data_IF_631771186585
#
_entry.id   IF_631771186585
#
_cell.length_a   1.000
_cell.length_b   1.000
_cell.length_c   1.000
_cell.angle_alpha   90.00
_cell.angle_beta   90.00
_cell.angle_gamma   90.00
#
_symmetry.space_group_name_H-M   'P 1'
#
loop_
_entity.id
_entity.type
_entity.pdbx_description
1 polymer ?
#
# COMPACT_ATOMS: atom_id res chain seq x y z
N UNK A 1 -3.33 -12.03 -35.20
CA UNK A 1 -3.97 -11.04 -34.61
C UNK A 1 -4.13 -11.12 -33.43
N UNK A 2 -3.02 -10.04 -32.35
CA UNK A 2 -3.31 -10.09 -30.53
C UNK A 2 -4.64 -9.12 -30.47
N UNK A 3 -5.58 -9.23 -29.84
CA UNK A 3 -6.23 -7.98 -29.44
C UNK A 3 -5.67 -7.55 -28.48
N UNK A 4 -5.03 -6.39 -28.34
CA UNK A 4 -5.23 -6.19 -26.56
C UNK A 4 -5.54 -4.43 -26.65
N UNK A 5 -6.21 -4.52 -25.74
CA UNK A 5 -5.98 -3.13 -25.32
C UNK A 5 -4.83 -2.47 -25.07
N UNK A 6 -4.09 -1.25 -25.01
CA UNK A 6 -3.06 -0.87 -24.29
C UNK A 6 -3.75 -0.28 -23.38
N UNK A 7 -2.94 -0.67 -21.90
CA UNK A 7 -3.42 -0.41 -20.77
C UNK A 7 -3.39 1.22 -20.59
N UNK A 8 -4.67 2.04 -20.06
CA UNK A 8 -4.63 3.22 -20.03
C UNK A 8 -3.77 4.08 -18.11
N UNK A 9 -3.12 2.97 -18.37
CA UNK A 9 -2.54 3.09 -16.56
C UNK A 9 -2.88 3.20 -15.47
N UNK A 10 -4.17 3.20 -15.60
CA UNK A 10 -5.04 3.05 -14.56
C UNK A 10 -6.26 1.35 -14.86
N UNK A 11 -5.43 0.36 -14.22
CA UNK A 11 -6.22 -0.76 -14.40
C UNK A 11 -7.37 -0.92 -14.01
N UNK A 12 -8.25 0.06 -12.45
CA UNK A 12 -9.46 0.06 -12.31
C UNK A 12 -10.26 0.80 -13.44
N UNK A 13 -9.66 1.65 -14.34
CA UNK A 13 -10.29 2.63 -15.37
C UNK A 13 -10.84 1.80 -16.48
N UNK A 14 -10.02 0.65 -16.78
CA UNK A 14 -9.90 -0.28 -17.75
C UNK A 14 -10.87 -1.65 -17.71
N UNK A 15 -11.60 -1.15 -16.27
CA UNK A 15 -12.01 -2.98 -15.66
C UNK A 15 -13.61 -1.98 -15.49
N UNK A 16 -13.71 -0.34 -15.76
CA UNK A 16 -14.81 0.49 -15.39
C UNK A 16 -15.68 -0.30 -14.08
N UNK A 17 -14.30 0.39 -12.76
CA UNK A 17 -14.63 -0.10 -11.72
C UNK A 17 -15.15 1.64 -10.93
N UNK A 18 -15.90 1.71 -10.02
CA UNK A 18 -16.25 2.83 -9.71
C UNK A 18 -14.89 3.78 -8.96
N UNK A 19 -14.98 4.79 -8.96
CA UNK A 19 -13.94 5.64 -8.54
C UNK A 19 -12.59 4.88 -8.46
N UNK A 20 -12.52 4.99 -9.77
CA UNK A 20 -11.07 4.51 -10.39
C UNK A 20 -9.32 4.74 -10.21
N UNK A 21 -9.71 6.17 -9.66
CA UNK A 21 -8.88 7.17 -9.32
C UNK A 21 -8.28 7.05 -8.08
N UNK A 22 -9.40 7.01 -7.21
CA UNK A 22 -9.17 6.32 -5.75
C UNK A 22 -8.57 4.87 -5.44
N UNK A 23 -9.04 4.19 -6.17
CA UNK A 23 -8.63 2.76 -6.24
C UNK A 23 -7.26 2.51 -6.71
N UNK A 24 -6.71 3.27 -7.57
CA UNK A 24 -5.25 3.41 -7.80
C UNK A 24 -4.58 3.93 -7.28
N UNK A 25 -4.56 5.04 -6.63
CA UNK A 25 -4.21 6.06 -5.74
C UNK A 25 -4.29 4.98 -3.89
N UNK A 26 -5.06 4.18 -3.20
CA UNK A 26 -4.64 3.04 -2.40
C UNK A 26 -3.82 2.65 -2.81
N UNK A 27 -4.27 1.56 -4.40
CA UNK A 27 -2.98 0.84 -4.79
C UNK A 27 -1.20 0.92 -4.55
N UNK A 28 -1.42 2.37 -5.11
CA UNK A 28 -0.18 2.79 -5.27
C UNK A 28 0.59 3.06 -3.87
N UNK A 29 -0.44 3.56 -2.65
CA UNK A 29 0.22 3.90 -1.64
C UNK A 29 0.56 2.21 -0.95
N UNK A 30 -0.38 1.69 -0.85
CA UNK A 30 0.16 0.43 -0.63
C UNK A 30 1.61 -0.33 -1.19
N UNK A 31 1.28 -0.01 -2.56
CA UNK A 31 2.60 -0.72 -3.14
C UNK A 31 3.66 0.22 -2.53
N UNK A 32 3.99 1.44 -2.61
CA UNK A 32 5.19 2.09 -2.03
C UNK A 32 5.36 1.52 -0.29
N UNK A 33 4.47 1.29 0.54
CA UNK A 33 4.17 1.12 1.79
C UNK A 33 5.10 -0.87 1.47
N UNK A 34 4.53 -1.77 1.16
CA UNK A 34 5.12 -2.60 0.74
C UNK A 34 6.24 -2.75 0.48
N UNK A 35 6.86 -2.30 -0.56
CA UNK A 35 8.43 -1.67 -1.07
C UNK A 35 9.35 -0.77 -0.01
N UNK A 36 8.87 -0.27 0.56
CA UNK A 36 9.56 0.10 2.01
C UNK A 36 9.66 -1.03 3.35
N UNK A 37 8.68 -1.05 3.25
CA UNK A 37 9.08 -2.44 4.20
C UNK A 37 9.84 -3.66 3.92
N UNK A 38 9.73 -4.43 2.50
CA UNK A 38 11.12 -4.87 1.95
C UNK A 38 11.87 -4.48 1.72
N UNK A 39 12.28 -3.32 1.18
CA UNK A 39 13.60 -2.69 0.94
C UNK A 39 14.66 -2.29 2.19
N UNK A 40 13.73 -2.16 3.93
CA UNK A 40 14.31 -2.05 4.74
C UNK A 40 13.90 -3.56 5.36
N UNK A 41 13.87 -4.76 4.90
CA UNK A 41 14.18 -6.10 5.73
C UNK A 41 13.05 -6.59 6.79
N UNK A 42 12.28 -5.18 6.67
CA UNK A 42 11.21 -5.36 8.12
C UNK A 42 10.51 -6.69 7.86
N UNK A 43 10.00 -7.11 8.78
CA UNK A 43 9.05 -8.61 8.69
C UNK A 43 8.29 -8.08 9.02
N UNK A 44 6.64 -8.05 8.64
CA UNK A 44 5.30 -8.06 8.33
C UNK A 44 4.83 -7.63 10.12
N UNK A 45 5.55 -8.69 10.85
CA UNK A 45 5.55 -8.35 12.76
C UNK A 45 6.12 -7.29 13.06
N UNK A 46 6.71 -7.42 12.63
CA UNK A 46 7.67 -5.71 13.21
C UNK A 46 7.17 -4.86 12.27
N UNK A 47 6.71 -4.59 11.19
CA UNK A 47 5.92 -3.73 10.36
C UNK A 47 4.83 -3.70 11.51
N UNK A 48 3.96 -4.64 11.61
CA UNK A 48 2.67 -4.41 12.38
C UNK A 48 2.54 -3.74 13.60
N UNK A 49 3.50 -4.46 14.77
CA UNK A 49 4.26 -3.95 15.48
C UNK A 49 4.59 -2.38 15.89
N UNK A 50 5.43 -1.71 15.11
CA UNK A 50 5.94 -0.74 14.99
C UNK A 50 4.86 0.52 14.55
N UNK A 51 3.82 -0.16 13.75
CA UNK A 51 2.42 0.55 12.87
C UNK A 51 1.18 0.90 14.14
N UNK A 52 1.55 -0.22 15.34
CA UNK A 52 0.47 -0.32 16.10
C UNK A 52 -0.53 -1.01 15.77
N UNK A 53 -0.71 -1.73 14.82
CA UNK A 53 -2.14 -1.88 14.10
C UNK A 53 -2.25 -3.76 14.10
N UNK A 54 -3.03 -4.37 14.14
CA UNK A 54 -3.49 -5.59 13.61
C UNK A 54 -2.82 -6.57 12.91
N UNK A 55 -2.27 -7.73 13.20
CA UNK A 55 -1.67 -8.75 11.97
C UNK A 55 -2.37 -8.78 11.54
N UNK A 56 -3.99 -8.95 11.27
CA UNK A 56 -4.64 -9.35 10.21
C UNK A 56 -4.83 -8.29 8.85
N UNK A 57 -4.68 -6.77 9.88
CA UNK A 57 -4.84 -5.62 8.39
C UNK A 57 -3.30 -5.62 8.03
N UNK A 58 -2.43 -5.82 9.15
CA UNK A 58 -1.24 -5.58 8.28
C UNK A 58 -0.84 -6.79 6.84
N UNK A 59 -1.50 -7.92 6.88
CA UNK A 59 -1.87 -8.66 6.13
C UNK A 59 -2.56 -8.47 4.44
N UNK A 60 -4.13 -7.70 5.09
CA UNK A 60 -4.94 -7.19 4.11
C UNK A 60 -3.83 -6.04 3.97
N UNK A 61 -3.22 -5.49 3.99
CA UNK A 61 -2.22 -4.20 3.08
C UNK A 61 -1.33 -4.74 2.33
N UNK A 62 -0.39 -5.72 2.89
CA UNK A 62 0.39 -6.39 2.19
C UNK A 62 -0.39 -7.70 0.34
N UNK A 63 -1.51 -7.81 0.74
CA UNK A 63 -1.72 -8.43 -0.25
C UNK A 63 -2.87 -7.42 -1.04
N UNK A 64 -2.88 -5.98 -0.83
CA UNK A 64 -3.47 -5.70 -1.56
C UNK A 64 -5.05 -5.24 -1.08
N UNK A 65 -5.45 -5.93 -0.12
CA UNK A 65 -6.56 -5.93 0.09
C UNK A 65 -7.56 -4.67 0.85
N UNK A 66 -7.60 -3.57 0.40
CA UNK A 66 -7.55 -2.33 0.90
C UNK A 66 -9.07 -1.77 0.74
N UNK A 67 -9.58 -2.86 0.96
CA UNK A 67 -11.18 -1.89 1.17
C UNK A 67 -11.40 -1.70 2.50
N UNK A 68 -11.13 -2.06 3.26
CA UNK A 68 -11.67 -1.16 4.88
C UNK A 68 -9.97 0.07 4.85
N UNK A 69 -9.21 0.16 4.00
CA UNK A 69 -8.29 1.63 4.24
C UNK A 69 -8.86 2.51 3.61
N UNK A 70 -8.55 3.67 4.06
CA UNK A 70 -8.77 4.88 3.64
C UNK A 70 -7.59 5.49 2.86
N UNK A 71 -7.53 6.24 2.17
CA UNK A 71 -6.44 7.10 1.69
C UNK A 71 -5.80 7.62 2.60
N UNK A 72 -5.96 8.01 3.62
CA UNK A 72 -5.71 8.53 4.70
C UNK A 72 -4.79 7.67 5.74
N UNK A 73 -5.61 6.26 6.08
CA UNK A 73 -4.61 5.83 6.17
C UNK A 73 -3.52 5.28 5.55
N UNK A 74 -3.77 4.60 4.92
CA UNK A 74 -2.10 4.16 4.05
C UNK A 74 -1.05 5.14 4.06
N UNK A 75 -1.66 6.75 3.50
CA UNK A 75 -1.07 7.63 4.08
C UNK A 75 0.32 8.20 5.31
N UNK A 76 -0.91 8.00 6.32
CA UNK A 76 -0.40 7.79 7.62
C UNK A 76 0.74 6.64 7.98
N UNK A 77 0.28 5.50 7.67
CA UNK A 77 1.15 4.36 7.59
C UNK A 77 2.68 4.74 6.71
N UNK A 78 2.08 4.82 5.68
CA UNK A 78 3.45 5.08 4.31
C UNK A 78 4.37 6.22 5.55
N UNK A 79 3.61 7.50 6.08
CA UNK A 79 4.73 8.73 7.02
C UNK A 79 5.25 8.23 8.31
N UNK A 80 4.83 7.21 8.40
CA UNK A 80 4.93 6.98 9.87
C UNK A 80 6.09 5.58 9.75
N UNK A 81 5.64 4.93 8.51
CA UNK A 81 7.20 4.10 8.10
C UNK A 81 8.59 4.73 7.87
N UNK A 82 7.96 6.19 6.75
CA UNK A 82 9.54 6.48 6.54
C UNK A 82 10.18 7.49 7.71
N UNK A 83 9.31 7.81 8.60
CA UNK A 83 9.81 8.37 10.07
C UNK A 83 10.97 7.13 10.87
N UNK A 84 10.19 6.36 10.39
CA UNK A 84 11.02 5.09 11.21
C UNK A 84 12.93 5.09 11.48
N UNK A 85 13.50 5.15 10.65
CA UNK A 85 14.69 5.10 10.27
C UNK A 85 15.28 6.63 11.31
N UNK A 86 14.42 7.62 10.86
CA UNK A 86 15.07 8.86 11.89
C UNK A 86 14.96 8.49 13.49
N UNK A 87 14.47 7.72 13.91
CA UNK A 87 14.63 7.22 15.27
C UNK A 87 15.68 6.42 15.53
N UNK A 88 16.73 5.43 14.86
CA UNK A 88 17.56 4.89 14.60
C UNK A 88 18.91 5.18 14.70
N UNK A 89 19.08 6.53 14.43
CA UNK A 89 20.52 7.29 14.44
C UNK A 89 20.55 8.29 15.09
N UNK A 90 19.91 8.39 16.39
CA UNK A 90 20.59 9.35 17.77
C UNK A 90 20.52 8.60 18.85
#
# INVERSE_FOLDING_TARGET
MADYTPSSGNVFKDLELPAPEKRLEKAQLAYKINRLIADRGMTQKAAADFLRMHRSKMSDLRNGRLRDFTINDLSFVLKKLEHWNETSER
#
